data_IF_184298072386
#
_entry.id   IF_184298072386
#
_cell.length_a   1.000
_cell.length_b   1.000
_cell.length_c   1.000
_cell.angle_alpha   90.00
_cell.angle_beta   90.00
_cell.angle_gamma   90.00
#
_symmetry.space_group_name_H-M   'P 1'
#
loop_
_entity.id
_entity.type
_entity.pdbx_description
1 polymer ?
#
# COMPACT_ATOMS: atom_id res chain seq x y z
N UNK A 1 -12.39 -15.07 11.37
CA UNK A 1 -12.66 -13.60 11.36
C UNK A 1 -13.52 -13.27 10.69
N UNK A 2 -13.81 -12.67 9.66
CA UNK A 2 -15.60 -12.47 9.09
C UNK A 2 -14.37 -12.53 7.40
N UNK A 3 -13.70 -11.48 7.74
CA UNK A 3 -12.90 -11.53 6.17
C UNK A 3 -11.88 -11.88 5.89
N UNK A 4 -11.24 -13.20 6.92
CA UNK A 4 -10.25 -13.54 6.16
C UNK A 4 -9.68 -14.18 5.05
N UNK A 5 -11.32 -14.86 4.57
CA UNK A 5 -10.73 -15.52 3.30
C UNK A 5 -10.80 -14.89 1.79
N UNK A 6 -11.08 -13.16 2.23
CA UNK A 6 -11.11 -11.92 1.28
C UNK A 6 -10.14 -11.13 1.45
N UNK A 7 -9.17 -11.15 2.76
CA UNK A 7 -8.56 -10.09 2.86
C UNK A 7 -6.90 -10.02 2.83
N UNK A 8 -5.90 -9.54 2.64
CA UNK A 8 -4.21 -9.66 2.12
C UNK A 8 -3.65 -8.54 2.89
N UNK A 9 -2.31 -8.79 3.20
CA UNK A 9 -1.20 -7.88 3.46
C UNK A 9 -0.01 -7.88 2.51
N UNK A 10 0.35 -6.81 2.37
CA UNK A 10 0.85 -5.97 1.52
C UNK A 10 2.40 -5.92 2.12
N UNK A 11 3.39 -6.02 1.90
CA UNK A 11 3.77 -7.12 0.46
C UNK A 11 4.10 -8.19 0.64
N UNK A 12 3.85 -8.82 2.09
CA UNK A 12 4.05 -10.60 2.65
C UNK A 12 2.93 -11.31 2.00
N UNK A 13 1.92 -11.01 1.76
CA UNK A 13 1.10 -11.92 1.16
C UNK A 13 0.52 -12.12 -0.70
N UNK A 14 1.18 -10.47 -0.84
CA UNK A 14 0.57 -10.13 -2.26
C UNK A 14 1.88 -10.14 -3.32
N UNK A 15 3.05 -9.86 -2.47
CA UNK A 15 4.29 -9.19 -3.19
C UNK A 15 4.00 -7.83 -3.64
N UNK A 16 4.85 -7.46 -5.51
CA UNK A 16 5.08 -6.41 -5.52
C UNK A 16 3.78 -6.35 -6.49
N UNK A 17 3.25 -5.46 -6.53
CA UNK A 17 2.25 -4.76 -7.73
C UNK A 17 3.18 -4.85 -9.49
N UNK A 18 2.45 -5.60 -10.04
CA UNK A 18 2.79 -5.38 -11.76
C UNK A 18 2.97 -4.41 -12.33
N UNK A 19 3.69 -4.01 -13.37
CA UNK A 19 3.53 -3.12 -14.31
C UNK A 19 2.28 -2.86 -14.89
N UNK A 20 2.18 -4.01 -15.32
CA UNK A 20 1.08 -4.39 -16.36
C UNK A 20 0.17 -5.80 -16.16
N UNK A 21 -0.67 -6.04 -16.13
CA UNK A 21 -1.41 -7.51 -16.42
C UNK A 21 -2.37 -7.64 -14.83
N UNK A 22 -2.27 -8.69 -14.22
CA UNK A 22 -3.38 -8.70 -12.83
C UNK A 22 -2.50 -8.70 -11.72
N UNK A 23 -2.67 -8.04 -10.77
CA UNK A 23 -1.74 -8.40 -9.61
C UNK A 23 -2.63 -9.41 -8.07
N UNK A 24 -3.88 -8.72 -7.93
CA UNK A 24 -4.41 -9.55 -6.60
C UNK A 24 -5.01 -10.86 -7.23
N UNK A 25 -5.56 -11.90 -6.17
CA UNK A 25 -6.06 -12.76 -6.35
C UNK A 25 -7.76 -12.77 -6.19
N UNK A 26 -8.64 -12.86 -7.37
CA UNK A 26 -9.94 -11.85 -7.51
C UNK A 26 -10.68 -12.70 -6.15
N UNK A 27 -10.04 -13.42 -5.05
CA UNK A 27 -11.06 -13.32 -3.96
C UNK A 27 -10.37 -12.33 -3.11
N UNK A 28 -9.30 -11.44 -3.15
CA UNK A 28 -8.93 -10.44 -2.35
C UNK A 28 -9.66 -9.25 -2.25
N UNK A 29 -10.65 -8.90 -1.70
CA UNK A 29 -11.75 -7.59 -1.35
C UNK A 29 -10.92 -6.43 -0.58
N UNK A 30 -10.37 -6.85 -0.23
CA UNK A 30 -8.88 -5.99 1.36
C UNK A 30 -7.71 -6.07 1.03
N UNK A 31 -7.33 -5.23 1.07
CA UNK A 31 -5.89 -4.60 0.86
C UNK A 31 -5.52 -4.41 2.54
N UNK A 32 -4.69 -4.98 3.05
CA UNK A 32 -3.74 -3.67 4.01
C UNK A 32 -2.62 -3.67 3.83
N UNK A 33 -2.17 -2.69 4.17
CA UNK A 33 -1.08 -1.85 4.26
C UNK A 33 -0.64 -0.93 4.99
N UNK A 34 0.78 -0.97 5.39
CA UNK A 34 1.52 0.07 6.01
C UNK A 34 2.05 1.06 5.68
N UNK A 35 1.64 2.32 6.76
CA UNK A 35 1.56 3.59 6.24
C UNK A 35 2.18 4.20 7.30
N UNK A 36 4.22 4.68 7.11
CA UNK A 36 4.43 5.64 8.44
C UNK A 36 5.47 5.84 8.05
N UNK A 37 6.07 7.00 8.22
CA UNK A 37 5.26 8.19 8.45
C UNK A 37 3.77 8.38 7.48
N UNK A 38 2.54 9.54 8.10
CA UNK A 38 1.67 9.84 7.24
C UNK A 38 2.24 10.45 6.35
N UNK A 39 1.84 10.12 4.82
CA UNK A 39 2.14 10.40 3.46
C UNK A 39 1.92 11.98 3.41
N UNK A 40 0.77 12.22 3.98
CA UNK A 40 -0.30 13.34 4.17
C UNK A 40 -0.18 14.27 5.45
N UNK A 41 0.36 15.68 4.96
CA UNK A 41 -0.18 16.66 6.28
C UNK A 41 -2.02 16.21 6.52
N UNK A 42 -2.01 16.06 7.70
CA UNK A 42 -3.29 16.03 8.48
C UNK A 42 -4.43 17.23 7.98
N UNK A 43 -5.68 17.09 7.22
CA UNK A 43 -6.57 18.01 7.18
C UNK A 43 -7.03 18.43 8.53
N UNK A 44 -7.01 20.15 8.35
CA UNK A 44 -8.04 20.70 9.45
C UNK A 44 -9.02 20.53 9.90
N UNK A 45 -8.69 19.85 11.35
CA UNK A 45 -10.09 19.33 12.21
C UNK A 45 -10.21 19.43 13.13
N UNK A 46 -11.29 19.21 14.50
CA UNK A 46 -10.91 18.95 15.57
C UNK A 46 -10.57 18.32 16.11
N UNK A 47 -10.35 16.96 15.66
CA UNK A 47 -9.51 15.66 16.23
C UNK A 47 -8.61 15.48 14.79
N UNK A 48 -7.44 15.73 15.64
CA UNK A 48 -5.97 15.57 14.59
C UNK A 48 -5.95 14.23 14.13
N UNK A 49 -5.94 13.28 14.92
CA UNK A 49 -6.15 11.52 13.51
C UNK A 49 -7.03 11.69 12.49
N UNK A 50 -8.57 12.42 12.81
CA UNK A 50 -9.55 12.40 11.99
C UNK A 50 -8.95 12.70 10.64
N UNK A 51 -8.62 14.24 10.90
CA UNK A 51 -7.61 14.69 9.87
C UNK A 51 -7.02 14.17 8.81
N UNK A 52 -6.10 13.65 9.73
CA UNK A 52 -5.32 12.20 8.59
C UNK A 52 -5.68 11.38 8.38
N UNK A 53 -6.45 10.89 8.70
CA UNK A 53 -7.52 9.84 8.06
C UNK A 53 -8.51 10.09 6.79
N UNK A 54 -8.64 11.50 7.05
CA UNK A 54 -9.28 11.71 5.78
C UNK A 54 -8.42 12.08 5.03
N UNK A 55 -7.43 12.89 5.21
CA UNK A 55 -6.40 13.03 4.17
C UNK A 55 -5.79 11.92 3.28
N UNK A 56 -5.75 10.77 4.37
CA UNK A 56 -4.87 9.74 3.54
C UNK A 56 -6.05 8.56 2.67
N UNK A 57 -7.57 9.02 3.30
CA UNK A 57 -8.45 8.75 2.12
C UNK A 57 -8.87 9.62 0.95
N UNK A 58 -8.56 11.02 0.87
CA UNK A 58 -8.58 11.74 -0.10
C UNK A 58 -7.98 11.28 -1.00
N UNK A 59 -6.35 11.18 -1.05
CA UNK A 59 -4.85 10.98 -1.57
C UNK A 59 -5.38 9.86 -2.30
N UNK A 60 -5.62 8.50 -1.50
CA UNK A 60 -6.14 7.12 -2.04
C UNK A 60 -7.14 7.56 -3.62
N UNK A 61 -7.79 7.64 -2.77
CA UNK A 61 -9.37 7.98 -3.74
C UNK A 61 -9.02 8.70 -5.16
N UNK A 62 -8.19 9.65 -4.89
CA UNK A 62 -7.88 10.37 -5.62
C UNK A 62 -6.68 9.81 -6.93
N UNK A 63 -5.64 9.19 -6.01
CA UNK A 63 -5.12 7.92 -7.02
C UNK A 63 -5.90 6.94 -7.93
N UNK A 64 -6.42 6.31 -6.88
CA UNK A 64 -7.38 5.62 -7.68
C UNK A 64 -8.62 5.70 -8.76
N UNK A 65 -9.21 7.10 -8.77
CA UNK A 65 -9.87 7.41 -9.68
C UNK A 65 -9.00 7.79 -10.86
N UNK A 66 -7.77 8.05 -10.75
CA UNK A 66 -6.95 8.16 -11.68
C UNK A 66 -6.22 7.28 -12.20
N UNK A 67 -6.21 5.93 -11.72
CA UNK A 67 -5.76 4.07 -12.06
C UNK A 67 -4.06 4.50 -11.96
N UNK A 68 -3.91 5.69 -11.02
CA UNK A 68 -2.32 4.97 -10.50
C UNK A 68 -2.24 4.90 -9.18
N UNK A 69 -2.92 4.29 -8.37
CA UNK A 69 -3.36 3.92 -7.08
C UNK A 69 -2.06 2.85 -6.45
N UNK A 70 -2.50 2.07 -7.90
CA UNK A 70 -1.69 0.45 -7.82
C UNK A 70 0.31 0.70 -8.04
N UNK A 71 0.09 2.20 -8.35
CA UNK A 71 1.80 2.50 -8.51
C UNK A 71 2.68 2.35 -7.09
N UNK A 72 1.70 2.65 -5.80
CA UNK A 72 2.32 3.14 -4.81
C UNK A 72 2.37 1.56 -4.51
N UNK A 73 2.42 1.02 -4.51
CA UNK A 73 2.22 -0.58 -4.47
C UNK A 73 3.71 -1.58 -5.55
N UNK A 74 4.21 -0.81 -6.35
CA UNK A 74 4.69 -1.08 -7.14
C UNK A 74 6.17 -1.22 -6.15
N UNK A 75 7.09 -2.16 -6.40
CA UNK A 75 8.82 -2.36 -6.22
C UNK A 75 9.42 -1.03 -6.52
N UNK A 76 9.79 -0.58 -4.96
CA UNK A 76 10.22 1.19 -5.53
C UNK A 76 11.97 1.23 -6.29
N UNK A 77 12.10 2.32 -6.23
CA UNK A 77 13.21 2.52 -7.38
C UNK A 77 14.48 2.18 -6.67
N UNK A 78 15.73 0.87 -6.95
CA UNK A 78 16.88 1.17 -6.13
C UNK A 78 16.78 -0.48 -5.67
N UNK A 79 15.56 -1.32 -5.52
CA UNK A 79 15.40 -2.33 -5.28
C UNK A 79 15.13 -3.49 -6.43
N UNK A 80 16.23 -4.03 -6.26
CA UNK A 80 16.36 -4.97 -7.72
C UNK A 80 15.66 -6.49 -7.04
N UNK A 81 14.83 -6.87 -8.31
CA UNK A 81 13.66 -8.04 -8.06
C UNK A 81 14.69 -9.23 -7.88
N UNK A 82 14.09 -9.65 -6.71
CA UNK A 82 15.15 -11.33 -6.53
C UNK A 82 16.54 -10.45 -5.73
N UNK A 83 16.80 -9.55 -4.98
CA UNK A 83 17.55 -9.09 -4.42
C UNK A 83 17.37 -9.66 -2.61
N UNK A 84 18.69 -9.66 -1.76
CA UNK A 84 18.15 -10.16 -0.76
C UNK A 84 17.23 -8.94 -0.05
N UNK A 85 17.41 -8.08 -0.22
CA UNK A 85 16.83 -6.90 0.30
C UNK A 85 15.33 -7.24 -0.44
N UNK A 86 14.87 -7.62 -1.51
CA UNK A 86 13.39 -7.85 -1.98
C UNK A 86 13.05 -8.70 -0.76
N UNK A 87 13.72 -10.22 -1.09
CA UNK A 87 13.63 -11.32 -0.49
C UNK A 87 13.02 -10.33 1.19
N UNK A 88 14.14 -9.82 2.38
CA UNK A 88 13.93 -9.45 3.17
C UNK A 88 12.52 -8.93 3.39
N UNK A 89 12.21 -8.01 2.51
CA UNK A 89 10.89 -6.82 2.64
C UNK A 89 9.52 -7.60 2.61
N UNK A 90 9.78 -8.72 1.82
CA UNK A 90 8.41 -9.56 1.46
C UNK A 90 8.91 -10.57 2.43
N UNK A 91 9.35 -10.66 3.91
CA UNK A 91 9.38 -11.64 4.38
C UNK A 91 9.42 -11.21 6.00
N UNK A 92 9.70 -10.37 6.18
CA UNK A 92 10.34 -9.94 7.37
C UNK A 92 9.86 -8.68 7.73
N UNK A 93 10.56 -7.80 7.30
CA UNK A 93 10.55 -6.40 7.59
C UNK A 93 9.45 -5.39 6.63
N UNK A 94 8.27 -5.51 5.64
CA UNK A 94 7.33 -5.12 5.01
C UNK A 94 7.68 -3.88 4.47
N UNK A 95 6.76 -2.77 3.95
CA UNK A 95 6.99 -1.98 3.26
C UNK A 95 6.07 -0.72 3.19
N UNK A 96 6.40 0.67 3.59
CA UNK A 96 5.74 1.50 3.89
C UNK A 96 5.20 1.44 2.51
N UNK A 97 3.78 2.30 2.60
CA UNK A 97 2.91 2.44 1.32
C UNK A 97 3.29 4.06 1.19
N UNK A 98 3.81 4.57 -0.41
CA UNK A 98 4.45 5.70 -0.57
C UNK A 98 5.65 6.45 0.17
N UNK A 99 6.41 5.62 0.54
CA UNK A 99 8.12 5.77 0.17
C UNK A 99 8.68 5.65 -1.36
N UNK A 100 7.92 6.11 -2.18
CA UNK A 100 9.12 5.53 -3.55
C UNK A 100 8.65 7.37 -3.69
N UNK A 101 9.38 8.17 -3.29
CA UNK A 101 9.76 9.57 -3.59
C UNK A 101 11.21 9.71 -4.25
#
# INVERSE_FOLDING_TARGET
>A
PQFAGCSAVWPFETGWAPRTGRWLDPTVRILHAEIYPSVRAPLTDTIKDRGQVRAMWHWARDLDARNSLIKEFAMPPGIGSGSAEDYIIRREEGWILCCSG
#
